data_IF_309670274151
#
_entry.id   IF_309670274151
#
_cell.length_a   1.000
_cell.length_b   1.000
_cell.length_c   1.000
_cell.angle_alpha   90.00
_cell.angle_beta   90.00
_cell.angle_gamma   90.00
#
_symmetry.space_group_name_H-M   'P 1'
#
loop_
_entity.id
_entity.type
_entity.pdbx_description
1 polymer ?
#
# COMPACT_ATOMS: atom_id res chain seq x y z
N UNK A 1 12.50 -27.78 14.21
CA UNK A 1 12.76 -27.41 12.70
C UNK A 1 14.23 -27.51 12.85
N UNK A 2 14.81 -28.47 11.96
CA UNK A 2 16.42 -28.00 11.95
C UNK A 2 16.53 -27.06 11.14
N UNK A 3 17.54 -26.30 11.20
CA UNK A 3 18.23 -25.17 10.43
C UNK A 3 18.86 -25.75 9.22
N UNK A 4 18.12 -25.76 7.91
CA UNK A 4 19.00 -26.41 6.72
C UNK A 4 20.34 -25.76 6.88
N UNK A 5 21.01 -26.48 6.32
CA UNK A 5 22.52 -26.13 6.48
C UNK A 5 22.92 -25.05 4.52
N UNK A 6 23.02 -23.79 5.21
CA UNK A 6 23.44 -22.95 4.01
C UNK A 6 23.75 -23.24 3.15
N UNK A 7 24.99 -24.15 2.65
CA UNK A 7 25.52 -24.19 1.98
C UNK A 7 24.66 -25.24 0.97
N UNK A 8 23.65 -26.37 1.26
CA UNK A 8 22.88 -26.98 0.51
C UNK A 8 21.74 -25.83 0.31
N UNK A 9 21.36 -25.13 0.83
CA UNK A 9 20.46 -24.30 0.27
C UNK A 9 20.55 -23.33 -0.53
N UNK A 10 22.07 -22.92 -1.05
CA UNK A 10 22.64 -22.05 -2.02
C UNK A 10 22.70 -22.83 -3.33
N UNK A 11 22.92 -23.85 -2.72
CA UNK A 11 23.10 -24.95 -3.98
C UNK A 11 21.93 -25.29 -4.92
N UNK A 12 21.09 -25.31 -4.07
CA UNK A 12 19.59 -25.48 -4.49
C UNK A 12 19.12 -24.30 -4.64
N UNK A 13 19.12 -23.39 -4.64
CA UNK A 13 18.49 -21.93 -4.93
C UNK A 13 19.49 -21.67 -6.63
N UNK A 14 20.92 -22.13 -6.80
CA UNK A 14 21.07 -22.21 -8.09
C UNK A 14 20.70 -22.92 -8.90
N UNK A 15 20.69 -23.93 -8.95
CA UNK A 15 19.78 -25.18 -9.52
C UNK A 15 18.39 -24.64 -9.81
N UNK A 16 17.88 -24.44 -9.07
CA UNK A 16 15.91 -24.28 -9.77
C UNK A 16 16.56 -22.72 -10.25
N UNK A 17 17.36 -21.55 -9.75
CA UNK A 17 17.45 -20.20 -10.93
C UNK A 17 17.73 -20.77 -12.29
N UNK A 18 18.74 -21.66 -12.65
CA UNK A 18 19.83 -22.28 -13.67
C UNK A 18 18.81 -22.58 -14.43
N UNK A 19 17.56 -23.47 -14.00
CA UNK A 19 16.59 -24.47 -14.49
C UNK A 19 15.37 -23.54 -15.23
N UNK A 20 15.50 -22.30 -14.38
CA UNK A 20 14.29 -21.87 -14.79
C UNK A 20 14.97 -20.59 -16.07
N UNK A 21 16.26 -20.61 -16.40
CA UNK A 21 17.03 -19.50 -17.11
C UNK A 21 17.14 -18.10 -16.41
N UNK A 22 16.85 -17.71 -15.41
CA UNK A 22 17.16 -16.86 -14.41
C UNK A 22 18.64 -16.58 -13.95
N UNK A 23 18.82 -15.09 -14.16
CA UNK A 23 19.90 -14.94 -12.80
C UNK A 23 20.24 -14.94 -11.43
N UNK A 24 20.85 -15.55 -10.96
CA UNK A 24 20.93 -14.84 -9.53
C UNK A 24 21.21 -13.62 -9.09
N UNK A 25 20.12 -13.49 -7.91
CA UNK A 25 20.47 -12.05 -7.45
C UNK A 25 21.72 -11.82 -7.02
N UNK A 26 22.36 -10.37 -7.19
CA UNK A 26 23.50 -10.13 -6.79
C UNK A 26 23.01 -10.01 -5.15
N UNK A 27 22.08 -10.04 -4.71
CA UNK A 27 21.96 -9.66 -3.23
C UNK A 27 21.24 -10.69 -2.65
N UNK A 28 21.82 -12.32 -2.21
CA UNK A 28 20.79 -13.05 -1.72
C UNK A 28 19.90 -13.42 -0.84
N UNK A 29 20.18 -12.20 0.14
CA UNK A 29 19.37 -11.91 1.29
C UNK A 29 17.69 -11.18 0.83
N UNK A 30 17.93 -10.67 -0.67
CA UNK A 30 16.78 -9.59 -1.20
C UNK A 30 15.88 -11.10 -1.97
N UNK A 31 16.67 -12.39 -2.37
CA UNK A 31 15.91 -13.26 -3.28
C UNK A 31 14.55 -13.95 -2.38
N UNK A 32 13.56 -14.09 -2.82
CA UNK A 32 12.24 -14.28 -2.21
C UNK A 32 12.72 -16.23 -2.25
N UNK A 33 13.20 -16.47 -3.44
CA UNK A 33 13.34 -18.24 -3.88
C UNK A 33 14.40 -18.61 -2.55
N UNK A 34 15.87 -18.17 -2.28
CA UNK A 34 16.73 -18.10 -1.77
C UNK A 34 16.14 -17.95 -0.18
N UNK A 35 15.21 -17.02 0.34
CA UNK A 35 14.78 -16.96 1.82
C UNK A 35 13.56 -18.24 2.20
N UNK A 36 13.22 -18.16 1.07
CA UNK A 36 12.16 -19.52 1.06
C UNK A 36 12.51 -20.86 1.75
N UNK A 37 13.75 -21.09 0.27
CA UNK A 37 14.58 -22.50 0.76
C UNK A 37 15.14 -21.70 1.91
N UNK A 38 15.99 -21.53 2.75
CA UNK A 38 16.21 -21.43 3.80
C UNK A 38 15.56 -21.28 5.14
N UNK A 39 14.06 -21.15 5.15
CA UNK A 39 13.00 -21.86 6.08
C UNK A 39 12.59 -22.97 5.17
N UNK A 40 13.51 -24.05 4.58
CA UNK A 40 12.85 -25.55 4.92
C UNK A 40 12.04 -25.63 3.72
N UNK A 41 10.74 -24.18 3.02
CA UNK A 41 9.86 -24.82 2.34
C UNK A 41 10.59 -24.52 0.40
N UNK A 42 9.75 -25.60 -0.06
CA UNK A 42 9.95 -25.89 -1.39
C UNK A 42 9.96 -25.00 -2.32
N UNK A 43 10.35 -24.72 -3.46
CA UNK A 43 10.09 -23.86 -4.65
C UNK A 43 8.85 -24.52 -5.37
N UNK A 44 7.87 -23.78 -5.81
CA UNK A 44 6.82 -24.33 -6.75
C UNK A 44 7.33 -24.66 -7.96
N UNK A 45 6.96 -25.32 -8.89
CA UNK A 45 7.21 -25.94 -9.82
C UNK A 45 6.59 -24.67 -10.87
N UNK A 46 6.05 -23.96 -11.16
CA UNK A 46 5.23 -22.62 -11.68
C UNK A 46 6.24 -21.49 -10.96
N UNK A 47 6.62 -20.83 -11.70
CA UNK A 47 7.02 -19.15 -10.90
C UNK A 47 5.40 -18.42 -10.43
N UNK A 48 5.29 -18.29 -9.22
CA UNK A 48 4.80 -17.35 -8.60
C UNK A 48 4.21 -16.11 -9.45
N UNK A 49 2.98 -15.34 -9.56
CA UNK A 49 2.87 -14.07 -9.68
C UNK A 49 4.07 -13.82 -9.02
N UNK A 50 3.92 -11.88 -9.55
CA UNK A 50 4.23 -11.29 -9.12
C UNK A 50 3.45 -10.50 -8.05
N UNK A 51 4.20 -9.71 -7.16
CA UNK A 51 3.36 -7.95 -6.02
C UNK A 51 4.70 -7.51 -6.46
N UNK A 52 4.01 -6.47 -6.95
CA UNK A 52 5.00 -5.09 -7.04
C UNK A 52 6.28 -5.65 -7.53
N UNK A 53 6.83 -6.63 -8.43
CA UNK A 53 7.98 -7.15 -8.94
C UNK A 53 8.64 -8.09 -7.65
N UNK A 54 8.21 -8.92 -6.49
CA UNK A 54 8.47 -9.82 -5.67
C UNK A 54 7.78 -10.83 -6.16
N UNK A 55 8.39 -12.22 -5.95
CA UNK A 55 7.59 -13.27 -6.15
C UNK A 55 6.58 -13.13 -4.90
N UNK A 56 5.49 -13.95 -5.26
CA UNK A 56 4.05 -13.82 -4.45
C UNK A 56 3.46 -15.35 -4.05
N UNK A 57 4.38 -15.45 -3.05
CA UNK A 57 3.82 -17.44 -2.94
C UNK A 57 2.76 -17.43 -1.94
N UNK A 58 2.16 -16.17 -1.55
CA UNK A 58 1.28 -16.48 -0.70
C UNK A 58 -0.27 -16.69 -1.54
N UNK A 59 -0.09 -15.70 -2.63
CA UNK A 59 -1.66 -15.52 -3.64
C UNK A 59 -1.72 -17.32 -4.31
N UNK A 60 -0.13 -18.18 -4.27
CA UNK A 60 -0.51 -19.23 -4.92
C UNK A 60 -0.83 -20.17 -3.44
N UNK A 61 -0.37 -20.04 -2.44
CA UNK A 61 0.18 -21.11 -1.46
C UNK A 61 -1.47 -20.56 -0.14
N UNK A 62 -2.10 -19.67 -0.09
CA UNK A 62 -3.04 -19.39 0.96
C UNK A 62 -4.25 -19.99 -0.04
N UNK A 63 -5.06 -20.87 1.26
CA UNK A 63 -6.33 -20.82 1.25
C UNK A 63 -7.34 -19.97 1.60
N UNK A 64 -6.51 -19.14 2.54
CA UNK A 64 -7.74 -17.67 2.76
C UNK A 64 -7.79 -16.30 2.15
N UNK A 65 -8.49 -15.49 2.00
CA UNK A 65 -8.13 -13.76 1.06
C UNK A 65 -6.95 -13.56 1.17
N UNK A 66 -6.16 -12.80 0.42
CA UNK A 66 -5.16 -11.94 0.46
C UNK A 66 -5.59 -10.60 -0.08
N UNK A 67 -5.54 -9.30 0.74
CA UNK A 67 -5.64 -7.90 -0.05
C UNK A 67 -4.73 -8.24 -1.39
N UNK A 68 -5.34 -7.54 -1.71
CA UNK A 68 -4.64 -7.03 -3.26
C UNK A 68 -4.31 -5.41 -2.41
N UNK A 69 -3.05 -5.23 -3.02
CA UNK A 69 -2.73 -3.69 -2.58
C UNK A 69 -3.26 -2.28 -3.45
N UNK A 70 -3.47 -2.79 -4.68
CA UNK A 70 -4.26 -1.85 -5.79
C UNK A 70 -5.06 -2.85 -6.51
N UNK A 71 -6.10 -2.53 -7.35
CA UNK A 71 -7.44 -3.22 -7.97
C UNK A 71 -6.60 -3.35 -9.07
N UNK A 72 -7.51 -4.65 -9.70
CA UNK A 72 -7.43 -4.76 -10.89
C UNK A 72 -7.71 -3.97 -11.71
N UNK A 73 -7.11 -3.88 -13.17
CA UNK A 73 -7.38 -2.86 -14.15
C UNK A 73 -7.36 -3.95 -15.34
N UNK A 74 -8.17 -3.35 -16.24
CA UNK A 74 -8.21 -4.03 -17.63
C UNK A 74 -7.55 -4.20 -18.33
N UNK A 75 -6.81 -5.30 -18.95
CA UNK A 75 -5.77 -5.20 -19.58
C UNK A 75 -6.08 -5.58 -21.45
N UNK A 76 -6.28 -5.26 -22.03
CA UNK A 76 -6.38 -6.01 -23.49
C UNK A 76 -4.95 -4.68 -24.46
N UNK A 77 -4.06 -5.58 -24.98
CA UNK A 77 -3.06 -5.15 -25.82
C UNK A 77 -3.61 -5.43 -27.67
N UNK A 78 -3.11 -4.20 -28.03
CA UNK A 78 -3.81 -4.03 -29.33
C UNK A 78 -3.45 -5.40 -30.19
N UNK A 79 -2.37 -6.11 -30.13
CA UNK A 79 -2.03 -7.22 -30.65
C UNK A 79 -2.05 -8.60 -30.44
N UNK A 80 -3.06 -8.82 -29.09
CA UNK A 80 -3.12 -9.91 -28.75
C UNK A 80 -4.96 -10.25 -27.79
N UNK A 81 -5.84 -10.89 -28.34
CA UNK A 81 -7.22 -11.08 -28.13
C UNK A 81 -7.46 -11.42 -26.92
N UNK A 82 -6.43 -11.60 -26.07
CA UNK A 82 -7.23 -12.04 -24.48
C UNK A 82 -7.59 -11.04 -24.05
N UNK A 83 -9.04 -10.94 -23.01
CA UNK A 83 -9.07 -9.47 -21.82
C UNK A 83 -8.76 -10.12 -20.97
N UNK A 84 -7.39 -9.94 -20.75
CA UNK A 84 -6.76 -9.62 -19.53
C UNK A 84 -6.79 -8.67 -18.59
N UNK A 85 -6.63 -9.14 -17.22
CA UNK A 85 -6.43 -7.99 -16.22
C UNK A 85 -5.22 -7.91 -15.82
N UNK A 86 -4.33 -6.22 -15.26
CA UNK A 86 -3.30 -6.22 -14.81
C UNK A 86 -3.48 -6.35 -13.34
N UNK A 87 -2.83 -6.96 -12.48
CA UNK A 87 -2.70 -7.45 -11.08
C UNK A 87 -1.85 -7.03 -10.47
N UNK A 88 -0.98 -5.91 -9.77
CA UNK A 88 0.30 -5.93 -9.38
C UNK A 88 1.47 -6.34 -10.31
N UNK A 89 1.43 -5.56 -11.65
CA UNK A 89 2.25 -5.94 -13.01
C UNK A 89 2.59 -7.05 -13.57
N UNK A 90 1.47 -8.29 -13.33
CA UNK A 90 1.84 -9.25 -14.07
C UNK A 90 -0.15 -9.05 -14.53
N UNK A 91 0.08 -9.74 -15.92
CA UNK A 91 -1.31 -9.77 -16.92
C UNK A 91 -1.87 -11.33 -16.58
N UNK A 92 -3.10 -11.81 -16.02
CA UNK A 92 -4.02 -12.59 -15.82
C UNK A 92 -4.84 -12.74 -16.62
N UNK A 93 -5.03 -14.12 -16.81
CA UNK A 93 -6.29 -14.35 -18.20
C UNK A 93 -7.89 -14.18 -17.22
N UNK A 94 -8.93 -13.53 -17.57
CA UNK A 94 -10.07 -13.74 -16.91
C UNK A 94 -11.07 -14.09 -17.21
N UNK A 95 -11.72 -15.20 -16.37
CA UNK A 95 -12.13 -16.08 -16.87
C UNK A 95 -13.64 -15.65 -17.05
N UNK A 96 -14.61 -16.61 -17.29
CA UNK A 96 -15.82 -16.14 -18.06
C UNK A 96 -16.64 -16.14 -17.03
N UNK A 97 -17.77 -14.71 -16.43
CA UNK A 97 -18.60 -15.23 -15.61
C UNK A 97 -18.31 -13.63 -14.46
N UNK A 98 -18.81 -13.63 -13.73
CA UNK A 98 -18.61 -12.50 -12.41
C UNK A 98 -19.02 -10.90 -12.87
N UNK A 99 -18.84 -10.26 -12.10
CA UNK A 99 -19.26 -8.47 -12.66
C UNK A 99 -17.86 -8.03 -12.42
N UNK A 100 -17.67 -6.23 -12.50
CA UNK A 100 -16.63 -5.43 -12.36
C UNK A 100 -16.20 -5.44 -10.88
N UNK A 101 -16.63 -6.00 -10.16
CA UNK A 101 -16.39 -5.76 -8.70
C UNK A 101 -16.39 -6.98 -8.37
N UNK A 102 -16.28 -8.26 -8.75
CA UNK A 102 -16.41 -9.75 -8.62
C UNK A 102 -16.03 -10.60 -9.92
N UNK A 103 -14.67 -11.65 -10.03
CA UNK A 103 -14.93 -12.13 -10.53
C UNK A 103 -13.88 -13.13 -10.73
N UNK A 104 -13.05 -13.90 -11.44
CA UNK A 104 -12.39 -14.68 -11.54
C UNK A 104 -11.42 -14.62 -12.58
N UNK A 105 -10.23 -15.55 -12.50
CA UNK A 105 -8.65 -15.38 -13.10
C UNK A 105 -8.03 -16.54 -13.02
N UNK A 106 -7.45 -16.83 -13.75
CA UNK A 106 -6.30 -17.37 -13.62
C UNK A 106 -4.94 -17.20 -14.29
N UNK A 107 -3.39 -17.70 -13.80
CA UNK A 107 -2.82 -16.59 -14.22
C UNK A 107 -1.84 -17.75 -15.05
N UNK A 108 -0.99 -17.17 -16.24
CA UNK A 108 -0.46 -18.31 -17.27
C UNK A 108 0.42 -19.27 -16.55
N UNK A 109 0.51 -20.45 -17.22
CA UNK A 109 0.94 -21.60 -17.12
C UNK A 109 0.12 -22.33 -15.35
N UNK A 110 -0.15 -21.95 -14.60
CA UNK A 110 -1.10 -22.34 -13.17
C UNK A 110 -2.09 -22.59 -14.02
N UNK A 111 -2.58 -22.35 -14.91
CA UNK A 111 -4.43 -22.62 -15.32
C UNK A 111 -3.95 -24.45 -15.99
N UNK A 112 -2.89 -24.46 -16.52
CA UNK A 112 -2.66 -26.15 -16.66
C UNK A 112 -2.56 -27.00 -15.50
N UNK A 113 -2.31 -26.67 -14.28
CA UNK A 113 -2.54 -27.04 -13.25
C UNK A 113 -3.95 -27.14 -12.60
N UNK A 114 -5.02 -26.37 -13.00
CA UNK A 114 -6.44 -26.08 -12.45
C UNK A 114 -6.54 -25.08 -11.40
N UNK A 115 -5.38 -24.10 -11.71
CA UNK A 115 -5.75 -22.86 -10.67
C UNK A 115 -6.69 -22.01 -10.99
N UNK A 116 -7.39 -21.53 -9.85
CA UNK A 116 -8.37 -20.73 -10.09
C UNK A 116 -8.64 -19.81 -9.06
N UNK A 117 -8.15 -18.10 -8.88
CA UNK A 117 -8.54 -17.46 -7.92
C UNK A 117 -9.82 -16.44 -8.28
N UNK A 118 -10.82 -16.20 -7.42
CA UNK A 118 -11.87 -15.02 -6.60
C UNK A 118 -11.10 -13.85 -6.80
N UNK A 119 -11.54 -13.11 -7.61
CA UNK A 119 -10.87 -11.34 -7.04
C UNK A 119 -11.93 -10.59 -6.99
N UNK A 120 -12.27 -9.55 -5.72
CA UNK A 120 -13.62 -9.23 -5.91
C UNK A 120 -13.20 -7.76 -4.43
N UNK A 121 -13.85 -6.99 -4.46
CA UNK A 121 -14.37 -6.01 -3.43
C UNK A 121 -14.85 -6.11 -2.18
N UNK A 122 -14.15 -6.06 -0.81
CA UNK A 122 -14.74 -6.06 0.51
C UNK A 122 -14.44 -5.20 1.01
N UNK A 123 -15.53 -4.43 2.06
CA UNK A 123 -15.52 -4.12 3.36
C UNK A 123 -15.13 -4.38 4.36
N UNK A 124 -13.69 -4.01 4.74
CA UNK A 124 -13.09 -4.40 5.86
C UNK A 124 -13.23 -3.58 7.24
N UNK A 125 -13.67 -4.15 8.07
CA UNK A 125 -13.31 -3.48 9.47
C UNK A 125 -11.95 -2.32 9.77
N UNK A 126 -11.94 -1.23 9.51
CA UNK A 126 -10.88 -0.50 10.14
C UNK A 126 -10.03 -1.03 10.76
N UNK A 127 -10.67 -1.67 12.69
CA UNK A 127 -9.91 -2.35 13.32
C UNK A 127 -8.70 -3.76 12.82
N UNK A 128 -9.61 -4.20 11.89
CA UNK A 128 -9.08 -5.58 11.44
C UNK A 128 -8.00 -5.48 9.99
N UNK A 129 -8.16 -4.45 8.99
CA UNK A 129 -7.50 -4.49 7.64
C UNK A 129 -6.24 -4.03 7.78
N UNK A 130 -5.59 -4.34 7.10
CA UNK A 130 -4.31 -4.18 7.17
C UNK A 130 -4.15 -2.44 6.54
N UNK A 131 -4.50 -1.99 5.74
CA UNK A 131 -4.82 -0.87 5.62
C UNK A 131 -4.87 0.17 6.80
N UNK A 132 -4.80 1.72 6.92
CA UNK A 132 -4.52 2.25 7.69
C UNK A 132 -4.21 4.00 7.29
N UNK A 133 -5.42 4.41 8.27
CA UNK A 133 -5.00 5.95 8.10
C UNK A 133 -4.65 6.48 9.14
N UNK A 134 -3.54 6.86 9.61
CA UNK A 134 -1.93 7.24 10.17
C UNK A 134 -2.85 8.57 11.21
N UNK A 135 -2.69 8.44 12.61
CA UNK A 135 -3.26 9.46 13.27
C UNK A 135 -1.42 10.28 13.66
N UNK A 136 -1.24 11.35 13.20
CA UNK A 136 0.13 12.12 13.05
C UNK A 136 0.25 13.30 14.80
N UNK A 137 -0.83 13.61 15.34
CA UNK A 137 -1.00 14.17 16.30
C UNK A 137 -0.87 13.44 17.76
N UNK A 138 -1.59 12.33 17.76
CA UNK A 138 -1.47 11.25 18.91
C UNK A 138 -1.02 10.14 18.43
N UNK A 139 0.48 10.13 20.08
CA UNK A 139 1.38 8.81 19.80
C UNK A 139 0.32 7.28 20.36
N UNK A 140 -0.43 7.69 21.01
CA UNK A 140 -1.09 6.64 21.69
C UNK A 140 -2.10 5.96 20.69
N UNK A 141 -2.31 6.40 19.50
CA UNK A 141 -3.26 5.85 18.37
C UNK A 141 -2.39 5.60 17.52
N UNK A 142 -2.22 4.86 16.95
CA UNK A 142 -1.35 4.09 16.04
C UNK A 142 -2.36 3.90 14.49
N UNK A 143 -3.16 3.67 14.49
CA UNK A 143 -4.55 3.56 13.29
C UNK A 143 -5.50 4.38 13.93
N UNK A 144 -6.08 4.85 12.54
CA UNK A 144 -7.96 5.75 13.32
C UNK A 144 -8.87 4.77 12.39
N UNK A 145 -9.42 4.61 13.63
CA UNK A 145 -10.75 3.05 13.49
C UNK A 145 -11.74 3.22 13.89
N UNK A 146 -11.76 4.89 13.88
CA UNK A 146 -13.62 4.87 13.76
C UNK A 146 -13.64 6.64 13.30
N UNK A 147 -15.20 6.97 13.21
CA UNK A 147 -15.06 8.31 12.16
C UNK A 147 -14.72 9.31 12.81
N UNK A 148 -15.15 9.14 14.04
CA UNK A 148 -14.61 10.51 15.04
C UNK A 148 -13.08 10.64 15.45
N UNK A 149 -12.28 9.59 15.38
CA UNK A 149 -11.05 9.49 14.95
C UNK A 149 -10.47 10.40 13.82
N UNK A 150 -11.33 10.06 12.80
CA UNK A 150 -10.83 10.57 11.14
C UNK A 150 -11.08 12.19 11.39
N UNK A 151 -11.98 12.36 11.94
CA UNK A 151 -12.85 13.87 12.03
C UNK A 151 -11.35 14.91 13.17
N UNK A 152 -11.13 14.19 13.98
CA UNK A 152 -10.22 14.53 15.16
C UNK A 152 -8.88 15.03 14.56
N UNK A 153 -8.59 14.05 13.91
CA UNK A 153 -7.31 14.43 12.93
C UNK A 153 -7.51 15.52 11.94
N UNK A 154 -8.36 15.31 11.12
CA UNK A 154 -9.08 16.59 9.82
C UNK A 154 -8.48 17.85 11.07
N UNK A 155 -9.44 17.80 11.81
CA UNK A 155 -9.52 18.94 12.55
C UNK A 155 -7.89 19.49 13.23
N UNK A 156 -7.33 18.84 13.72
CA UNK A 156 -5.90 18.54 14.30
C UNK A 156 -5.26 19.74 13.05
N UNK A 157 -5.27 18.75 11.69
CA UNK A 157 -4.61 19.21 10.51
C UNK A 157 -5.03 20.68 10.10
N UNK A 158 -6.38 20.91 10.38
CA UNK A 158 -6.60 22.37 9.81
C UNK A 158 -6.18 23.42 10.94
N UNK A 159 -6.21 22.75 12.41
CA UNK A 159 -5.87 23.66 12.88
C UNK A 159 -4.65 24.33 13.13
N UNK A 160 -3.97 23.07 12.66
CA UNK A 160 -2.35 22.95 12.83
C UNK A 160 -1.81 24.03 11.12
N UNK A 161 -2.66 23.78 10.27
CA UNK A 161 -2.12 24.95 9.45
C UNK A 161 -2.56 26.18 9.33
N UNK A 162 -3.33 26.27 10.17
CA UNK A 162 -3.94 27.76 9.71
C UNK A 162 -3.33 28.27 10.96
N UNK A 163 -2.95 27.59 12.39
CA UNK A 163 -1.73 28.27 13.29
C UNK A 163 0.18 28.57 12.10
N UNK A 164 0.25 27.53 11.79
CA UNK A 164 1.43 28.15 10.90
C UNK A 164 1.08 29.22 9.80
N UNK A 165 0.08 29.39 9.03
CA UNK A 165 -0.20 30.22 8.28
C UNK A 165 -0.62 31.89 8.98
N UNK A 166 -1.28 31.88 10.32
CA UNK A 166 -1.33 32.94 11.22
C UNK A 166 0.04 33.46 11.67
N UNK A 167 1.19 32.79 12.10
CA UNK A 167 2.64 32.76 12.04
C UNK A 167 3.43 33.09 11.08
N UNK A 168 2.91 33.00 9.88
CA UNK A 168 4.05 33.44 8.62
C UNK A 168 3.32 35.11 8.45
N UNK A 169 2.56 35.16 8.87
CA UNK A 169 1.74 36.34 8.66
C UNK A 169 2.63 37.35 10.16
N UNK A 170 3.09 36.70 11.11
CA UNK A 170 4.00 37.34 12.30
C UNK A 170 5.31 37.25 12.09
N UNK A 171 6.17 36.50 11.48
CA UNK A 171 7.66 35.74 11.97
C UNK A 171 7.91 36.40 10.73
N UNK A 172 9.31 36.44 10.37
CA UNK A 172 10.40 36.62 9.64
C UNK A 172 10.53 35.30 9.06
N UNK A 173 11.14 34.81 7.73
CA UNK A 173 10.84 33.41 6.89
C UNK A 173 12.25 33.18 7.66
N UNK A 174 13.57 33.34 8.31
CA UNK A 174 14.54 32.45 9.04
C UNK A 174 13.39 32.29 10.05
N UNK A 175 13.27 33.13 10.88
CA UNK A 175 12.28 32.66 12.42
C UNK A 175 10.82 31.49 12.25
N UNK A 176 10.73 31.75 11.07
CA UNK A 176 9.34 30.55 10.67
C UNK A 176 9.85 28.65 10.28
N UNK A 177 11.02 29.31 9.62
CA UNK A 177 11.88 28.42 9.32
C UNK A 177 12.26 27.31 10.74
N UNK A 178 12.96 28.37 11.74
CA UNK A 178 13.55 27.86 12.57
C UNK A 178 12.33 26.86 13.43
N UNK A 179 10.93 27.68 13.63
CA UNK A 179 9.73 27.39 14.28
C UNK A 179 9.95 25.78 13.93
N UNK A 180 9.36 25.83 12.36
CA UNK A 180 9.35 24.26 11.68
C UNK A 180 10.21 22.98 11.83
N UNK A 181 11.32 23.85 12.29
CA UNK A 181 12.57 22.70 12.23
C UNK A 181 12.45 21.80 13.95
N UNK A 182 12.22 23.08 14.99
CA UNK A 182 11.97 23.17 16.58
C UNK A 182 10.74 21.81 16.73
N UNK A 183 9.59 21.85 15.66
CA UNK A 183 8.32 21.16 16.05
C UNK A 183 8.23 20.02 14.82
N UNK A 184 9.42 19.35 15.25
CA UNK A 184 9.97 18.16 14.43
C UNK A 184 8.94 18.23 12.90
N UNK A 185 8.22 18.86 12.51
CA UNK A 185 7.41 18.65 11.23
C UNK A 185 8.49 18.53 9.75
N UNK A 186 9.40 19.26 9.85
CA UNK A 186 10.45 19.51 8.90
C UNK A 186 10.85 18.06 8.78
N UNK A 187 10.74 17.07 9.32
CA UNK A 187 11.65 15.78 10.12
C UNK A 187 12.92 16.05 11.03
N UNK A 188 13.64 14.68 11.37
CA UNK A 188 14.44 14.80 12.59
C UNK A 188 15.18 15.87 12.36
N UNK A 189 15.40 15.76 13.60
CA UNK A 189 16.96 17.03 13.97
C UNK A 189 18.03 16.17 13.21
N UNK A 190 19.43 17.12 12.28
CA UNK A 190 20.54 16.25 12.06
C UNK A 190 19.94 15.72 10.84
N UNK A 191 18.76 15.49 10.08
CA UNK A 191 18.71 14.98 8.50
C UNK A 191 18.83 15.97 7.67
N UNK A 192 19.33 15.65 6.57
CA UNK A 192 20.05 16.60 5.68
C UNK A 192 19.16 17.41 4.73
N UNK A 193 17.66 16.26 4.68
CA UNK A 193 16.53 17.12 4.31
C UNK A 193 15.42 18.22 4.71
N UNK A 194 15.62 18.13 6.29
CA UNK A 194 15.09 18.73 6.95
C UNK A 194 14.60 19.95 6.71
N UNK A 195 16.03 20.81 6.32
CA UNK A 195 15.96 22.21 6.12
C UNK A 195 15.25 22.40 4.86
N UNK A 196 15.39 21.43 3.46
CA UNK A 196 15.03 21.58 2.43
C UNK A 196 13.28 21.54 2.43
N UNK A 197 12.43 20.82 3.61
CA UNK A 197 11.35 20.70 3.67
C UNK A 197 10.86 21.92 4.19
N UNK A 198 11.79 22.72 5.42
CA UNK A 198 11.12 23.76 6.00
C UNK A 198 11.35 24.52 5.11
N UNK A 199 11.99 24.98 3.89
CA UNK A 199 12.42 25.95 2.77
C UNK A 199 10.78 26.29 2.38
N UNK A 200 10.58 24.66 1.40
CA UNK A 200 9.70 24.79 0.93
C UNK A 200 7.84 25.11 1.79
N UNK A 201 7.48 24.40 2.35
CA UNK A 201 6.63 24.77 3.44
C UNK A 201 6.71 26.45 4.13
N UNK A 202 7.78 27.21 4.42
CA UNK A 202 7.87 28.61 4.66
C UNK A 202 7.21 29.32 3.17
N UNK A 203 7.67 28.59 2.01
CA UNK A 203 7.22 29.27 0.68
C UNK A 203 6.04 28.84 0.46
N UNK A 204 5.39 27.68 0.99
CA UNK A 204 4.01 27.62 0.38
C UNK A 204 3.35 28.46 1.55
N UNK A 205 3.51 28.38 2.28
CA UNK A 205 2.72 29.48 3.45
C UNK A 205 2.96 30.87 2.81
N UNK A 206 3.73 31.15 2.90
CA UNK A 206 4.30 32.69 2.25
C UNK A 206 3.34 33.00 0.79
N UNK A 207 3.55 32.60 0.28
CA UNK A 207 2.51 31.96 -1.15
C UNK A 207 0.42 32.41 -0.68
N UNK A 208 0.76 31.48 -0.02
CA UNK A 208 -0.89 31.45 0.88
C UNK A 208 -1.10 32.81 1.53
N UNK A 209 -0.23 33.32 2.76
CA UNK A 209 -0.74 34.73 2.99
C UNK A 209 -0.70 35.94 1.95
N UNK A 210 0.25 36.06 1.42
CA UNK A 210 0.25 37.18 0.04
C UNK A 210 -1.24 36.75 -0.88
N UNK A 211 -1.58 35.50 -1.03
CA UNK A 211 -2.85 35.41 -1.76
C UNK A 211 -3.74 35.91 -1.06
N UNK A 212 -4.15 35.67 0.52
CA UNK A 212 -5.14 35.94 1.36
C UNK A 212 -5.21 37.56 1.45
N UNK A 213 -4.10 38.03 1.44
CA UNK A 213 -3.66 39.31 1.70
C UNK A 213 -4.24 40.34 0.08
N UNK A 214 -3.83 39.96 -0.64
CA UNK A 214 -4.54 40.27 -2.15
C UNK A 214 -5.82 40.28 -2.29
N UNK A 215 -6.51 39.18 -1.51
CA UNK A 215 -8.08 39.09 -1.96
C UNK A 215 -8.77 39.79 -0.32
N UNK A 216 -7.76 40.79 0.70
CA UNK A 216 -8.53 41.27 1.46
C UNK A 216 -8.89 40.77 2.67
N UNK A 217 -8.54 39.06 2.51
CA UNK A 217 -8.89 38.02 3.10
C UNK A 217 -7.62 38.44 4.81
N UNK A 218 -8.47 37.86 5.94
CA UNK A 218 -7.43 38.13 6.79
C UNK A 218 -6.51 36.67 7.03
N UNK A 219 -5.42 36.70 7.38
CA UNK A 219 -4.39 35.46 7.38
C UNK A 219 -4.78 34.23 9.06
N UNK A 220 -5.41 34.79 9.43
CA UNK A 220 -5.92 34.37 10.53
C UNK A 220 -7.41 33.33 9.96
N UNK A 221 -7.38 32.07 10.01
CA UNK A 221 -8.76 31.48 10.25
C UNK A 221 -9.88 31.89 10.76
N UNK A 222 -11.20 31.83 9.97
CA UNK A 222 -12.20 32.02 11.24
C UNK A 222 -12.26 30.68 11.78
N UNK A 223 -13.74 30.09 12.70
CA UNK A 223 -13.71 28.79 12.84
C UNK A 223 -14.81 28.30 11.72
N UNK A 224 -15.84 29.19 10.74
CA UNK A 224 -16.20 28.65 9.75
C UNK A 224 -15.27 27.87 8.73
N UNK A 225 -14.25 28.75 8.69
CA UNK A 225 -12.88 28.06 7.65
C UNK A 225 -12.30 27.09 8.11
N UNK A 226 -12.50 27.01 9.02
CA UNK A 226 -11.91 25.44 9.86
C UNK A 226 -12.66 24.37 9.72
N UNK A 227 -14.05 24.78 10.41
CA UNK A 227 -15.24 23.48 9.68
C UNK A 227 -15.41 22.75 8.51
N UNK A 228 -15.51 24.16 7.51
CA UNK A 228 -15.31 24.02 5.83
C UNK A 228 -13.98 23.13 5.95
N UNK A 229 -12.62 23.05 6.02
CA UNK A 229 -11.69 22.53 5.67
C UNK A 229 -11.70 21.19 5.85
N UNK A 230 -12.42 20.72 7.85
CA UNK A 230 -12.13 19.59 7.93
C UNK A 230 -13.51 19.05 7.37
N UNK A 231 -14.73 19.52 6.94
CA UNK A 231 -15.42 18.94 5.62
C UNK A 231 -14.96 18.14 4.64
N UNK A 232 -13.96 19.01 3.90
CA UNK A 232 -13.74 18.97 2.95
C UNK A 232 -12.20 18.02 3.04
N UNK A 233 -11.86 17.74 4.36
CA UNK A 233 -10.71 16.57 4.35
C UNK A 233 -11.31 15.49 4.69
N UNK A 234 -12.23 15.60 5.21
CA UNK A 234 -13.36 14.41 5.59
C UNK A 234 -13.82 14.03 4.39
N UNK A 235 -14.10 15.00 3.86
CA UNK A 235 -15.15 14.10 2.49
C UNK A 235 -13.89 13.41 1.29
N UNK A 236 -12.20 13.93 1.19
CA UNK A 236 -11.33 13.42 0.53
C UNK A 236 -10.70 12.14 1.22
N UNK A 237 -10.95 12.31 2.07
CA UNK A 237 -10.22 10.83 2.96
C UNK A 237 -11.34 9.75 3.01
N UNK A 238 -12.96 10.04 3.44
CA UNK A 238 -14.15 9.04 3.32
C UNK A 238 -14.82 9.20 1.96
N UNK A 239 -14.69 8.42 0.87
CA UNK A 239 -15.09 8.18 0.04
C UNK A 239 -14.95 6.90 -0.72
N UNK A 240 -14.40 6.47 -1.94
CA UNK A 240 -14.63 5.33 -2.41
C UNK A 240 -13.91 3.99 -1.66
N UNK A 241 -12.86 4.31 -1.02
CA UNK A 241 -11.85 3.18 0.20
C UNK A 241 -11.92 3.42 1.42
N UNK A 242 -12.03 4.70 1.83
CA UNK A 242 -12.64 4.61 3.52
C UNK A 242 -14.11 4.99 3.70
N UNK A 243 -14.97 4.04 4.59
CA UNK A 243 -16.46 4.55 4.05
C UNK A 243 -17.04 4.12 5.76
N UNK A 244 -18.41 5.03 5.95
CA UNK A 244 -18.47 5.25 7.38
C UNK A 244 -19.97 4.27 6.80
N UNK A 245 -20.08 3.06 7.83
CA UNK A 245 -21.83 2.17 7.90
C UNK A 245 -21.78 2.02 8.98
N UNK A 246 -23.10 2.23 9.86
CA UNK A 246 -23.56 1.84 10.82
C UNK A 246 -22.46 2.40 12.25
N UNK A 247 -21.83 3.88 11.31
CA UNK A 247 -21.25 4.69 12.73
C UNK A 247 -20.04 3.81 12.87
N UNK A 248 -19.56 2.60 12.23
CA UNK A 248 -18.09 2.32 11.90
C UNK A 248 -17.43 2.75 10.69
N UNK A 249 -15.89 2.98 10.52
CA UNK A 249 -15.05 3.33 9.93
C UNK A 249 -14.39 1.93 8.88
N UNK A 250 -14.99 1.47 7.94
CA UNK A 250 -14.48 0.71 6.82
C UNK A 250 -13.46 0.96 5.51
N UNK A 251 -12.57 0.12 5.47
CA UNK A 251 -12.08 -0.27 4.37
C UNK A 251 -12.53 -1.00 2.99
N UNK A 252 -12.87 -0.34 2.26
CA UNK A 252 -12.84 -1.00 1.11
C UNK A 252 -11.91 -1.46 0.37
N UNK A 253 -11.55 -2.36 0.13
CA UNK A 253 -10.07 -3.03 -0.43
C UNK A 253 -10.68 -4.09 -1.58
N UNK A 254 -9.67 -4.41 -2.25
CA UNK A 254 -9.92 -5.83 -3.16
C UNK A 254 -9.07 -6.75 -2.54
N UNK A 255 -9.61 -8.09 -2.77
CA UNK A 255 -9.07 -9.26 -2.40
C UNK A 255 -8.78 -10.09 -3.24
N UNK A 256 -7.66 -11.28 -3.07
CA UNK A 256 -7.79 -12.42 -4.12
C UNK A 256 -7.80 -13.50 -3.16
N UNK A 257 -8.48 -14.75 -3.49
CA UNK A 257 -8.11 -16.17 -2.87
C UNK A 257 -8.20 -17.05 -4.11
N UNK A 258 -7.48 -18.31 -3.70
CA UNK A 258 -7.28 -19.25 -4.37
C UNK A 258 -8.51 -19.94 -4.20
N UNK A 259 -9.34 -20.13 -5.17
CA UNK A 259 -10.63 -21.10 -4.98
C UNK A 259 -9.79 -22.15 -4.98
N UNK A 260 -9.39 -23.12 -6.71
CA UNK A 260 -8.70 -24.33 -6.88
C UNK A 260 -7.51 -24.19 -6.98
N UNK A 261 -6.77 -25.50 -6.69
CA UNK A 261 -7.11 -26.69 -6.45
C UNK A 261 -7.31 -26.19 -4.45
N UNK A 262 -8.32 -26.86 -3.80
CA UNK A 262 -8.49 -26.51 -2.70
C UNK A 262 -6.88 -27.23 -1.85
N UNK A 263 -6.44 -28.14 -1.82
CA UNK A 263 -5.26 -28.51 -1.46
C UNK A 263 -4.12 -28.57 -2.60
N UNK A 264 -3.27 -28.28 -1.87
CA UNK A 264 -1.69 -28.27 -3.13
C UNK A 264 -1.17 -29.77 -2.77
N UNK A 265 -0.73 -30.06 -3.68
CA UNK A 265 -0.33 -31.54 -3.65
C UNK A 265 1.52 -31.40 -4.06
N UNK A 266 1.90 -32.41 -4.02
CA UNK A 266 3.81 -33.01 -4.78
C UNK A 266 3.68 -31.97 -6.07
N UNK A 267 2.84 -31.87 -6.92
CA UNK A 267 2.65 -31.32 -8.62
C UNK A 267 2.78 -29.79 -8.12
N UNK A 268 2.79 -29.46 -7.33
CA UNK A 268 2.64 -27.77 -7.31
C UNK A 268 4.03 -27.73 -6.90
N UNK A 269 5.16 -28.39 -6.76
CA UNK A 269 6.52 -27.96 -5.91
C UNK A 269 7.41 -28.86 -6.49
N UNK A 270 8.71 -28.03 -6.82
CA UNK A 270 9.77 -28.99 -7.40
C UNK A 270 10.44 -29.98 -6.40
N UNK A 271 10.30 -31.59 -6.91
CA UNK A 271 11.02 -31.81 -6.01
C UNK A 271 11.99 -32.31 -5.99
N UNK A 272 12.99 -32.30 -4.44
CA UNK A 272 14.33 -31.96 -4.10
C UNK A 272 14.32 -32.06 -2.39
N UNK A 273 14.91 -32.59 -1.84
CA UNK A 273 14.85 -32.89 0.02
C UNK A 273 15.06 -31.65 0.78
N UNK A 274 14.29 -31.42 1.87
CA UNK A 274 14.97 -30.79 2.89
C UNK A 274 16.08 -31.30 3.50
#
# INVERSE_FOLDING_TARGET
MEIPNEERVLARYREVVSAQGCLENHILAKSSLYQRLLKGLQPLAIRPPLNHSYPWYSVVESDTPVPLPFGPTDWTPEWDTRHGVAICQDVWDRLPGGNDTDFSVTFPGWDALGFVWRIWQADEAAETTTAHLVCWHREDITKLTTPDLVEAECRWRAERDASWLSRAGQMSNEDLKAAFIASGQAGKAGCRFTSIVADQQVAHLRFLSNERQAKGESVEFTAEEIEARVAADMLSLLGDTWLVKDGQLFHRGWQIQRITPAVLGPEHYLAGAS
#
